data_IF_325283189442
#
_entry.id   IF_325283189442
#
_cell.length_a   1.000
_cell.length_b   1.000
_cell.length_c   1.000
_cell.angle_alpha   90.00
_cell.angle_beta   90.00
_cell.angle_gamma   90.00
#
_symmetry.space_group_name_H-M   'P 1'
#
loop_
_entity.id
_entity.type
_entity.pdbx_description
1 polymer ?
#
# COMPACT_ATOMS: atom_id res chain seq x y z
N UNK A 1 34.89 -20.21 -31.04
CA UNK A 1 33.68 -20.16 -29.92
C UNK A 1 34.15 -18.90 -29.19
N UNK A 2 33.18 -17.81 -29.28
CA UNK A 2 33.33 -16.74 -29.07
C UNK A 2 31.76 -16.52 -28.28
N UNK A 3 31.68 -16.93 -26.95
CA UNK A 3 29.75 -16.81 -26.22
C UNK A 3 29.74 -15.55 -26.19
N UNK A 4 29.09 -14.61 -27.14
CA UNK A 4 28.69 -13.45 -27.03
C UNK A 4 27.17 -13.17 -25.68
N UNK A 5 27.49 -12.80 -24.56
CA UNK A 5 26.86 -12.61 -23.32
C UNK A 5 25.74 -11.67 -24.09
N UNK A 6 24.48 -11.78 -24.18
CA UNK A 6 23.60 -11.00 -24.36
C UNK A 6 23.07 -10.50 -23.12
N UNK A 7 23.80 -8.81 -22.72
CA UNK A 7 23.55 -8.13 -22.03
C UNK A 7 21.56 -8.43 -21.74
N UNK A 8 21.17 -8.99 -20.71
CA UNK A 8 19.51 -8.89 -20.18
C UNK A 8 19.30 -7.48 -20.34
N UNK A 9 18.08 -7.02 -21.28
CA UNK A 9 17.58 -5.64 -21.13
C UNK A 9 17.02 -5.90 -20.06
N UNK A 10 17.29 -5.06 -18.67
CA UNK A 10 16.57 -5.10 -17.85
C UNK A 10 15.64 -3.52 -17.74
N UNK A 11 14.60 -3.45 -18.74
CA UNK A 11 13.66 -2.41 -18.38
C UNK A 11 13.77 -1.67 -17.49
N UNK A 12 13.88 -0.49 -17.52
CA UNK A 12 14.24 0.82 -16.12
C UNK A 12 12.18 0.82 -16.56
N UNK A 13 11.69 0.56 -15.79
CA UNK A 13 10.13 0.54 -15.71
C UNK A 13 9.80 1.82 -15.09
N UNK A 14 9.75 3.57 -15.29
CA UNK A 14 9.80 4.19 -14.85
C UNK A 14 8.72 4.26 -13.40
N UNK A 15 9.31 5.00 -12.30
CA UNK A 15 8.29 5.40 -11.63
C UNK A 15 6.69 5.56 -11.92
N UNK A 16 5.56 5.29 -11.85
CA UNK A 16 4.36 5.83 -12.48
C UNK A 16 3.77 6.48 -10.90
N UNK A 17 3.60 7.76 -11.54
CA UNK A 17 3.27 9.25 -10.44
C UNK A 17 1.76 9.21 -10.71
N UNK A 18 0.96 8.88 -9.70
CA UNK A 18 -0.57 9.15 -9.72
C UNK A 18 -1.22 10.21 -8.68
N UNK A 19 -1.77 10.76 -9.04
CA UNK A 19 -2.48 11.88 -7.87
C UNK A 19 -3.88 11.65 -7.68
N UNK A 20 -4.66 11.28 -6.60
CA UNK A 20 -5.61 11.34 -5.94
C UNK A 20 -6.14 12.23 -4.84
N UNK A 21 -6.85 13.63 -4.95
CA UNK A 21 -6.83 14.54 -4.27
C UNK A 21 -6.05 15.06 -3.76
N UNK A 22 -5.56 14.84 -2.24
CA UNK A 22 -4.44 15.29 -1.51
C UNK A 22 -2.95 14.37 -1.72
N UNK A 23 -2.78 13.55 -1.96
CA UNK A 23 -2.29 12.28 -1.80
C UNK A 23 -1.46 11.86 -3.08
N UNK A 24 -0.17 11.85 -3.33
CA UNK A 24 0.59 11.99 -4.52
C UNK A 24 1.15 10.08 -4.19
N UNK A 25 1.22 9.20 -5.16
CA UNK A 25 1.51 7.95 -5.00
C UNK A 25 2.66 7.68 -5.86
N UNK A 26 3.61 7.32 -5.49
CA UNK A 26 4.74 6.44 -6.75
C UNK A 26 4.78 5.60 -6.52
N UNK A 27 4.54 4.78 -7.66
CA UNK A 27 4.24 3.06 -7.74
C UNK A 27 6.00 2.53 -8.46
N UNK A 28 6.70 2.08 -7.63
CA UNK A 28 8.02 1.37 -8.11
C UNK A 28 8.37 -0.19 -7.99
N UNK A 29 8.55 -1.04 -8.78
CA UNK A 29 9.08 -2.24 -8.69
C UNK A 29 7.81 -2.96 -8.08
N UNK A 30 6.61 -2.73 -8.15
CA UNK A 30 5.49 -3.51 -7.20
C UNK A 30 5.27 -2.70 -5.97
N UNK A 31 6.08 -1.87 -5.37
CA UNK A 31 5.98 -0.89 -4.15
C UNK A 31 5.44 0.04 -4.40
N UNK A 32 4.34 0.56 -3.77
CA UNK A 32 4.05 1.88 -4.04
C UNK A 32 3.96 2.12 -2.69
N UNK A 33 4.64 3.82 -2.99
CA UNK A 33 4.91 5.12 -1.97
C UNK A 33 4.39 5.77 -1.93
N UNK A 34 3.41 6.35 -0.90
CA UNK A 34 3.10 7.49 -0.54
C UNK A 34 2.88 8.82 0.06
N UNK A 35 2.91 9.68 -0.90
CA UNK A 35 3.44 10.74 0.19
C UNK A 35 2.32 11.77 1.02
N UNK A 36 2.83 11.80 1.79
CA UNK A 36 1.82 12.65 2.94
C UNK A 36 2.27 14.43 3.41
N UNK A 37 3.07 14.78 2.34
CA UNK A 37 4.02 16.70 2.84
C UNK A 37 2.75 17.25 2.69
N UNK A 38 1.81 16.82 1.70
CA UNK A 38 0.14 17.90 1.64
C UNK A 38 -0.66 17.99 2.61
N UNK A 39 -0.28 16.89 3.90
CA UNK A 39 -0.98 16.76 5.06
C UNK A 39 -0.82 18.19 6.13
N UNK A 40 -1.35 18.64 6.83
CA UNK A 40 -1.27 19.11 8.05
C UNK A 40 -0.05 18.04 9.30
N UNK A 41 0.58 18.44 9.78
CA UNK A 41 1.76 17.78 10.62
C UNK A 41 1.14 16.85 11.52
N UNK A 42 0.27 17.64 12.09
CA UNK A 42 -0.17 16.44 13.35
C UNK A 42 -1.12 15.19 12.93
N UNK A 43 -1.90 15.16 11.41
CA UNK A 43 -2.24 14.17 10.54
C UNK A 43 -1.29 13.35 9.55
N UNK A 44 -0.30 13.92 9.33
CA UNK A 44 0.98 13.48 8.88
C UNK A 44 1.59 12.40 10.06
N UNK A 45 2.33 12.48 11.29
CA UNK A 45 2.56 11.52 11.81
C UNK A 45 1.39 10.66 12.37
N UNK A 46 0.14 10.87 12.27
CA UNK A 46 -0.49 10.07 12.39
C UNK A 46 -1.04 8.66 11.23
N UNK A 47 -1.14 9.36 10.09
CA UNK A 47 -0.95 9.02 8.72
C UNK A 47 0.04 7.88 8.95
N UNK A 48 1.33 8.43 8.76
CA UNK A 48 2.59 7.54 8.20
C UNK A 48 2.57 6.33 9.65
N UNK A 49 2.34 6.61 10.73
CA UNK A 49 2.29 5.35 11.86
C UNK A 49 0.93 4.34 11.76
N UNK A 50 0.26 4.89 11.72
CA UNK A 50 -1.46 3.65 11.46
C UNK A 50 -1.67 3.39 10.22
N UNK A 51 -1.54 3.76 8.99
CA UNK A 51 -2.00 3.28 7.54
C UNK A 51 -0.75 2.60 7.03
N UNK A 52 -1.59 2.15 6.42
CA UNK A 52 -1.22 1.19 5.01
C UNK A 52 -1.97 1.88 3.44
N UNK A 53 -1.76 1.67 2.88
CA UNK A 53 -2.14 2.01 1.81
C UNK A 53 -1.87 0.94 0.80
N UNK A 54 -2.94 0.80 -0.09
CA UNK A 54 -2.85 -0.43 -0.92
C UNK A 54 -3.51 0.01 -2.31
N UNK A 55 -3.45 -0.60 -3.77
CA UNK A 55 -4.02 -0.32 -4.82
C UNK A 55 -4.81 -2.21 -5.05
N UNK A 56 -5.86 -2.37 -5.40
CA UNK A 56 -6.33 -3.32 -6.08
C UNK A 56 -6.33 -3.72 -6.90
N UNK A 57 -5.42 -4.63 -8.18
CA UNK A 57 -5.65 -4.71 -9.41
C UNK A 57 -6.90 -5.24 -9.52
N UNK A 58 -7.46 -5.32 -10.89
CA UNK A 58 -8.93 -6.04 -11.11
C UNK A 58 -9.57 -5.33 -11.82
N UNK A 59 -10.85 -6.10 -10.92
CA UNK A 59 -12.34 -5.52 -10.86
C UNK A 59 -12.43 -4.53 -9.47
N UNK A 60 -12.80 -4.14 -9.40
CA UNK A 60 -12.75 -3.11 -8.27
C UNK A 60 -14.07 -4.03 -6.87
N UNK A 61 -13.25 -4.24 -6.05
CA UNK A 61 -14.12 -5.15 -4.69
C UNK A 61 -14.80 -4.25 -3.70
N UNK A 62 -15.49 -4.89 -3.25
CA UNK A 62 -16.32 -4.21 -2.78
C UNK A 62 -15.44 -4.20 -0.72
N UNK A 63 -15.21 -3.04 -0.25
CA UNK A 63 -14.24 -2.71 1.06
C UNK A 63 -14.91 -3.64 1.75
N UNK A 64 -15.85 -4.68 2.19
CA UNK A 64 -16.59 -6.00 2.89
C UNK A 64 -15.56 -7.13 2.85
N UNK A 65 -15.28 -7.12 1.34
CA UNK A 65 -14.66 -8.40 1.15
C UNK A 65 -13.20 -8.38 1.14
N UNK A 66 -12.56 -7.18 0.92
CA UNK A 66 -11.46 -6.81 1.25
C UNK A 66 -11.00 -6.86 2.63
N UNK A 67 -12.43 -6.16 3.65
CA UNK A 67 -12.21 -6.65 5.20
C UNK A 67 -12.18 -7.79 5.60
N UNK A 68 -12.87 -8.45 4.86
CA UNK A 68 -13.11 -10.31 5.51
C UNK A 68 -11.61 -10.99 4.81
N UNK A 69 -11.14 -10.31 4.20
CA UNK A 69 -10.02 -11.61 3.53
C UNK A 69 -8.81 -11.09 4.16
N UNK A 70 -8.79 -9.68 4.71
CA UNK A 70 -7.55 -9.11 5.84
C UNK A 70 -7.34 -9.39 7.11
N UNK A 71 -8.53 -9.46 7.37
CA UNK A 71 -9.15 -9.90 8.45
C UNK A 71 -8.97 -12.09 8.74
N UNK A 72 -8.80 -12.51 7.76
CA UNK A 72 -8.99 -13.85 7.37
C UNK A 72 -7.16 -14.18 7.26
N UNK A 73 -6.44 -12.91 6.74
CA UNK A 73 -4.56 -13.26 6.72
C UNK A 73 -4.03 -12.92 8.11
N UNK A 74 -4.78 -11.55 8.71
CA UNK A 74 -4.20 -10.80 9.89
C UNK A 74 -4.65 -11.91 11.26
N UNK A 75 -4.45 -13.23 11.52
CA UNK A 75 -5.81 -13.68 12.28
C UNK A 75 -4.84 -13.31 14.09
N UNK A 76 -3.94 -12.26 14.25
CA UNK A 76 -3.20 -12.11 15.57
C UNK A 76 -3.79 -10.42 15.77
N UNK A 77 -4.16 -9.47 15.23
CA UNK A 77 -4.19 -8.07 15.22
C UNK A 77 -4.91 -8.25 16.74
N UNK A 78 -4.39 -7.17 17.47
CA UNK A 78 -4.73 -6.67 18.69
C UNK A 78 -5.98 -5.94 18.78
N UNK A 79 -6.45 -5.07 17.50
CA UNK A 79 -7.03 -4.06 17.09
C UNK A 79 -8.48 -4.43 16.11
N UNK A 80 -9.35 -4.14 15.69
CA UNK A 80 -10.15 -4.01 14.55
C UNK A 80 -9.25 -2.84 13.63
N UNK A 81 -9.29 -2.98 12.81
CA UNK A 81 -8.96 -2.07 11.35
C UNK A 81 -10.06 -1.37 10.31
N UNK A 82 -9.92 -0.09 10.15
CA UNK A 82 -10.75 0.64 9.28
C UNK A 82 -10.20 0.49 8.22
N UNK A 83 -11.82 0.90 7.04
CA UNK A 83 -10.65 0.63 5.47
C UNK A 83 -11.64 1.71 4.90
N UNK A 84 -10.95 2.45 4.02
CA UNK A 84 -12.06 3.64 3.33
C UNK A 84 -11.08 3.26 1.67
N UNK A 85 -12.25 4.17 1.13
CA UNK A 85 -11.67 4.48 -0.39
C UNK A 85 -10.40 5.47 -0.87
N UNK A 86 -9.77 5.52 -1.39
CA UNK A 86 -8.92 6.35 -2.00
C UNK A 86 -8.82 6.88 -3.37
N UNK A 87 -10.38 6.94 -4.19
CA UNK A 87 -10.86 6.69 -5.26
C UNK A 87 -11.25 5.55 -5.85
N UNK A 88 -11.11 5.14 -6.85
CA UNK A 88 -11.97 3.73 -7.34
C UNK A 88 -10.95 2.38 -6.73
N UNK A 89 -10.13 2.50 -7.21
CA UNK A 89 -9.07 1.12 -6.91
C UNK A 89 -8.00 1.12 -5.72
N UNK A 90 -8.23 2.36 -4.95
CA UNK A 90 -6.96 2.77 -4.02
C UNK A 90 -7.52 2.76 -2.70
N UNK A 91 -7.03 2.04 -1.66
CA UNK A 91 -7.71 1.98 -0.57
C UNK A 91 -6.71 2.00 0.87
N UNK A 92 -7.18 2.40 2.11
CA UNK A 92 -6.46 3.02 3.04
C UNK A 92 -6.42 2.04 4.41
N UNK A 93 -6.22 1.61 5.13
CA UNK A 93 -6.30 0.51 5.99
C UNK A 93 -5.85 1.49 7.31
N UNK A 94 -6.93 1.68 8.68
CA UNK A 94 -5.98 2.40 9.66
C UNK A 94 -6.00 1.35 10.70
N UNK A 95 -5.28 1.21 11.51
CA UNK A 95 -4.75 0.48 12.34
C UNK A 95 -5.03 1.43 14.07
N UNK A 96 -5.76 0.74 14.98
CA UNK A 96 -5.48 1.37 16.22
C UNK A 96 -4.49 1.41 17.23
N UNK A 97 -3.79 0.48 16.88
CA UNK A 97 -2.41 -0.10 17.40
C UNK A 97 -0.88 -0.55 16.55
N UNK A 98 0.37 0.52 16.74
CA UNK A 98 1.20 0.32 16.50
C UNK A 98 2.00 -0.84 15.82
N UNK A 99 2.04 -1.68 16.99
CA UNK A 99 2.27 -2.94 17.04
C UNK A 99 1.20 -4.05 16.02
N UNK A 100 -0.10 -3.98 15.41
CA UNK A 100 -0.75 -4.01 14.61
C UNK A 100 0.01 -4.13 12.78
N UNK A 101 0.85 -2.74 13.19
CA UNK A 101 1.30 -2.27 11.69
C UNK A 101 2.62 -3.14 11.44
N UNK A 102 3.14 -2.76 12.30
CA UNK A 102 4.34 -3.97 12.53
C UNK A 102 3.96 -5.76 12.24
N UNK A 103 3.25 -5.94 12.66
CA UNK A 103 3.25 -7.03 12.54
C UNK A 103 2.83 -7.74 11.21
N UNK A 104 1.52 -6.54 10.44
CA UNK A 104 1.14 -7.13 9.40
C UNK A 104 2.71 -6.51 8.23
N UNK A 105 3.32 -5.70 8.33
CA UNK A 105 4.60 -5.39 7.47
C UNK A 105 5.80 -6.38 7.86
N UNK A 106 5.67 -7.17 8.58
CA UNK A 106 6.90 -8.55 8.91
C UNK A 106 5.84 -9.47 8.09
N UNK A 107 4.94 -9.89 8.27
CA UNK A 107 4.10 -11.32 7.79
C UNK A 107 3.95 -10.75 6.57
N UNK A 108 4.00 -9.83 5.61
CA UNK A 108 3.71 -9.66 4.67
C UNK A 108 3.31 -10.55 3.71
N UNK A 109 1.68 -10.76 3.30
CA UNK A 109 1.74 -12.08 2.15
C UNK A 109 2.13 -12.22 0.99
#
# INVERSE_FOLDING_TARGET
MQITETQGNRSSVEPSVLHKGRFTFRVERNETKVSTSALASSVQTHYETFYLVGKVFGVPMNIRVIKHRLKSEWKNLQGEVSIDHIGRDWYKVEFNYEADVLFVLENRP
#
